data_IF_623011121584
#
_entry.id   IF_623011121584
#
_cell.length_a   1.000
_cell.length_b   1.000
_cell.length_c   1.000
_cell.angle_alpha   90.00
_cell.angle_beta   90.00
_cell.angle_gamma   90.00
#
_symmetry.space_group_name_H-M   'P 1'
#
loop_
_entity.id
_entity.type
_entity.pdbx_description
1 polymer ?
#
# COMPACT_ATOMS: atom_id res chain seq x y z
N UNK A 1 -6.10 13.40 -2.16
CA UNK A 1 -4.81 13.93 -2.70
C UNK A 1 -5.15 14.72 -3.67
N UNK A 2 -5.73 14.30 -5.13
CA UNK A 2 -5.85 15.64 -6.52
C UNK A 2 -5.83 17.14 -5.93
N UNK A 3 -7.12 17.28 -4.86
CA UNK A 3 -7.54 18.89 -4.57
C UNK A 3 -6.12 19.27 -3.86
N UNK A 4 -5.71 18.42 -2.92
CA UNK A 4 -4.49 18.97 -2.60
C UNK A 4 -3.07 19.35 -3.35
N UNK A 5 -3.11 18.21 -4.26
CA UNK A 5 -2.42 18.43 -5.58
C UNK A 5 -2.17 19.88 -6.03
N UNK A 6 -3.32 20.16 -6.49
CA UNK A 6 -3.46 21.66 -7.20
C UNK A 6 -3.70 22.76 -6.26
N UNK A 7 -3.53 22.59 -4.71
CA UNK A 7 -3.60 23.80 -3.56
C UNK A 7 -1.63 23.87 -2.97
N UNK A 8 -1.03 23.07 -2.99
CA UNK A 8 -0.07 22.43 -2.27
C UNK A 8 0.77 23.73 -3.56
N UNK A 9 2.17 24.46 -2.40
CA UNK A 9 2.48 25.45 -3.05
C UNK A 9 4.01 24.65 -3.41
N UNK A 10 4.19 24.07 -2.17
CA UNK A 10 5.59 23.07 -2.65
C UNK A 10 5.23 22.24 -4.06
N UNK A 11 5.90 22.64 -5.55
CA UNK A 11 6.65 21.37 -6.49
C UNK A 11 6.21 20.31 -6.43
N UNK A 12 7.24 20.43 -5.23
CA UNK A 12 7.92 18.60 -5.02
C UNK A 12 6.42 18.30 -4.22
N UNK A 13 5.83 18.41 -3.05
CA UNK A 13 4.82 17.79 -2.68
C UNK A 13 3.25 17.99 -3.64
N UNK A 14 3.34 18.82 -4.74
CA UNK A 14 2.43 19.23 -5.29
C UNK A 14 2.55 17.43 -6.52
N UNK A 15 3.43 17.33 -6.72
CA UNK A 15 3.39 16.40 -7.88
C UNK A 15 4.06 14.77 -7.03
N UNK A 16 4.21 14.47 -5.96
CA UNK A 16 4.27 13.54 -5.07
C UNK A 16 2.80 13.41 -5.00
N UNK A 17 1.73 14.67 -4.74
CA UNK A 17 0.07 14.53 -4.15
C UNK A 17 -0.71 13.86 -5.29
N UNK A 18 -0.27 14.57 -6.92
CA UNK A 18 -0.76 13.75 -7.93
C UNK A 18 -0.69 12.48 -8.49
N UNK A 19 0.75 12.37 -8.42
CA UNK A 19 1.34 11.24 -8.73
C UNK A 19 0.88 9.66 -7.84
N UNK A 20 0.77 9.95 -6.36
CA UNK A 20 -0.24 9.18 -5.19
C UNK A 20 -1.66 9.40 -5.88
N UNK A 21 -2.42 10.45 -6.65
CA UNK A 21 -3.59 10.13 -6.56
C UNK A 21 -3.75 9.33 -7.79
N UNK A 22 -2.87 9.66 -8.83
CA UNK A 22 -3.14 8.55 -10.04
C UNK A 22 -2.67 7.04 -9.79
N UNK A 23 -1.80 6.96 -8.81
CA UNK A 23 -1.14 5.72 -8.37
C UNK A 23 -2.96 4.90 -7.84
N UNK A 24 -3.33 5.47 -6.63
CA UNK A 24 -4.95 5.28 -5.97
C UNK A 24 -5.75 5.21 -6.82
N UNK A 25 -5.83 5.59 -8.14
CA UNK A 25 -7.00 5.45 -9.32
C UNK A 25 -7.28 4.67 -9.85
N UNK A 26 -5.73 3.68 -10.33
CA UNK A 26 -5.55 2.58 -10.97
C UNK A 26 -5.82 0.81 -9.50
N UNK A 27 -5.82 1.78 -8.31
CA UNK A 27 -6.34 0.93 -7.16
C UNK A 27 -7.46 1.10 -6.35
N UNK A 28 -7.93 2.26 -6.55
CA UNK A 28 -9.52 2.37 -6.41
C UNK A 28 -10.40 1.76 -7.62
N UNK A 29 -9.78 1.34 -8.69
CA UNK A 29 -11.09 1.25 -9.51
C UNK A 29 -10.99 -0.79 -8.47
N UNK A 30 -12.49 -0.71 -8.80
CA UNK A 30 -13.05 -2.01 -8.73
C UNK A 30 -12.56 -3.09 -8.39
N UNK A 31 -11.26 -3.90 -8.82
CA UNK A 31 -10.99 -4.54 -8.94
C UNK A 31 -10.23 -4.66 -7.54
N UNK A 32 -9.68 -3.92 -6.87
CA UNK A 32 -9.37 -3.83 -5.37
C UNK A 32 -10.29 -3.55 -4.39
N UNK A 33 -11.49 -2.52 -4.57
CA UNK A 33 -12.58 -2.69 -3.73
C UNK A 33 -13.42 -3.72 -3.84
N UNK A 34 -13.72 -4.49 -4.98
CA UNK A 34 -14.23 -5.61 -5.05
C UNK A 34 -13.28 -7.28 -4.33
N UNK A 35 -11.85 -6.73 -4.13
CA UNK A 35 -11.20 -7.59 -3.72
C UNK A 35 -11.57 -7.77 -1.96
N UNK A 36 -11.28 -6.35 -1.42
CA UNK A 36 -11.67 -5.87 -0.07
C UNK A 36 -12.91 -6.52 0.52
N UNK A 37 -13.68 -5.72 -0.24
CA UNK A 37 -15.16 -5.80 0.37
C UNK A 37 -16.33 -6.47 -0.25
N UNK A 38 -15.85 -7.53 -1.63
CA UNK A 38 -16.63 -8.69 -2.06
C UNK A 38 -17.17 -8.12 -3.65
N UNK A 39 -17.58 -8.93 -4.42
CA UNK A 39 -18.35 -8.91 -5.44
C UNK A 39 -20.15 -7.66 -5.29
N UNK A 40 -19.90 -6.61 -6.60
CA UNK A 40 -21.06 -5.84 -5.87
C UNK A 40 -20.81 -4.32 -5.48
N UNK A 41 -19.02 -4.04 -5.21
CA UNK A 41 -18.64 -2.79 -4.92
C UNK A 41 -18.96 -2.16 -6.77
N UNK A 42 -19.82 -1.34 -6.62
CA UNK A 42 -19.45 -0.32 -8.03
C UNK A 42 -19.23 1.22 -7.80
N UNK A 43 -18.48 1.65 -7.99
CA UNK A 43 -18.50 3.25 -7.97
C UNK A 43 -20.05 3.75 -8.50
N UNK A 44 -20.33 4.73 -8.53
CA UNK A 44 -21.82 5.18 -8.82
C UNK A 44 -21.99 5.01 -10.37
N UNK A 45 -20.51 4.96 -10.98
CA UNK A 45 -21.03 5.50 -12.72
C UNK A 45 -20.45 4.41 -13.53
N UNK A 46 -20.21 3.29 -12.74
CA UNK A 46 -20.01 1.54 -13.67
C UNK A 46 -21.43 1.00 -13.49
N UNK A 47 -22.55 1.63 -12.59
CA UNK A 47 -24.05 1.10 -12.14
C UNK A 47 -24.45 1.40 -13.99
N UNK A 48 -25.07 0.14 -14.10
CA UNK A 48 -25.81 0.10 -15.22
C UNK A 48 -24.97 -0.89 -16.52
N UNK A 49 -23.25 -0.77 -16.10
CA UNK A 49 -22.22 -1.33 -17.45
C UNK A 49 -23.00 -3.31 -17.23
N UNK A 50 -23.04 -3.63 -18.50
CA UNK A 50 -22.55 -5.09 -18.37
C UNK A 50 -21.32 -6.08 -18.36
N UNK A 51 -21.57 -7.24 -18.24
CA UNK A 51 -20.29 -7.90 -17.59
C UNK A 51 -19.11 -7.68 -18.25
N UNK A 52 -19.31 -7.85 -19.73
CA UNK A 52 -18.31 -7.33 -20.57
C UNK A 52 -17.79 -5.87 -20.88
N UNK A 53 -18.34 -4.91 -20.57
CA UNK A 53 -18.14 -3.68 -20.30
C UNK A 53 -17.40 -3.75 -19.07
N UNK A 54 -17.90 -4.35 -18.24
CA UNK A 54 -16.84 -4.26 -16.77
C UNK A 54 -15.47 -4.89 -16.73
N UNK A 55 -15.44 -5.86 -17.58
CA UNK A 55 -14.84 -6.98 -17.65
C UNK A 55 -12.83 -5.76 -18.55
N UNK A 56 -13.92 -5.26 -20.12
CA UNK A 56 -13.00 -4.12 -20.53
C UNK A 56 -12.39 -3.16 -19.90
N UNK A 57 -13.05 -2.56 -19.09
CA UNK A 57 -12.83 -1.65 -18.08
C UNK A 57 -12.17 -1.50 -17.46
N UNK A 58 -11.83 -2.69 -16.80
CA UNK A 58 -10.84 -3.46 -15.41
C UNK A 58 -9.91 -3.75 -16.51
N UNK A 59 -9.71 -4.30 -17.29
CA UNK A 59 -8.71 -4.90 -18.73
C UNK A 59 -8.03 -3.44 -18.68
N UNK A 60 -8.81 -2.40 -18.93
CA UNK A 60 -7.95 -1.09 -19.65
C UNK A 60 -7.18 -0.14 -18.37
N UNK A 61 -7.70 -0.39 -16.90
CA UNK A 61 -7.10 0.07 -16.10
C UNK A 61 -5.95 -0.76 -15.51
N UNK A 62 -6.44 -2.30 -15.83
CA UNK A 62 -5.14 -2.67 -15.47
C UNK A 62 -3.75 -2.60 -16.09
N UNK A 63 -4.36 -2.36 -17.77
CA UNK A 63 -3.07 -2.05 -18.73
C UNK A 63 -2.56 -0.99 -18.25
N UNK A 64 -3.20 0.07 -17.94
CA UNK A 64 -2.39 1.34 -17.44
C UNK A 64 -1.55 1.58 -15.59
N UNK A 65 -2.18 0.07 -15.40
CA UNK A 65 -1.46 0.33 -14.07
C UNK A 65 -0.24 0.05 -13.69
N UNK A 66 0.49 -1.03 -14.43
CA UNK A 66 1.84 -1.47 -14.57
C UNK A 66 3.19 -0.18 -14.98
N UNK A 67 2.66 0.53 -16.53
CA UNK A 67 2.81 1.50 -16.65
C UNK A 67 3.73 2.67 -15.47
N UNK A 68 2.43 2.76 -15.07
CA UNK A 68 2.03 4.07 -13.82
C UNK A 68 3.05 3.93 -12.55
N UNK A 69 2.79 2.41 -12.21
CA UNK A 69 3.66 2.20 -11.20
C UNK A 69 5.08 2.27 -11.31
N UNK A 70 5.75 1.96 -12.49
CA UNK A 70 7.07 2.23 -12.88
C UNK A 70 7.59 3.63 -12.99
N UNK A 71 6.97 4.15 -13.80
CA UNK A 71 6.94 5.88 -13.69
C UNK A 71 7.01 6.61 -12.06
N UNK A 72 6.34 5.77 -11.67
CA UNK A 72 6.07 6.94 -9.94
C UNK A 72 7.21 6.15 -9.20
N UNK A 73 7.67 4.87 -8.84
CA UNK A 73 8.89 4.72 -8.93
C UNK A 73 10.28 5.23 -8.98
N UNK A 74 9.90 5.38 -10.89
CA UNK A 74 11.76 5.96 -10.95
C UNK A 74 11.26 7.28 -10.74
N UNK A 75 10.71 7.99 -10.70
CA UNK A 75 10.39 9.44 -10.43
C UNK A 75 10.76 9.59 -9.27
N UNK A 76 9.96 8.37 -8.24
CA UNK A 76 10.42 8.72 -6.64
C UNK A 76 11.59 8.28 -6.05
N UNK A 77 12.50 7.34 -7.07
CA UNK A 77 14.42 7.19 -6.52
C UNK A 77 14.98 8.64 -7.16
N UNK A 78 14.50 9.75 -8.03
CA UNK A 78 15.05 10.50 -8.31
C UNK A 78 15.10 11.61 -7.10
N UNK A 79 13.72 11.75 -6.59
CA UNK A 79 13.35 12.55 -5.30
C UNK A 79 14.01 12.08 -4.04
N UNK A 80 14.11 10.64 -3.95
CA UNK A 80 15.01 10.13 -2.62
C UNK A 80 16.61 10.63 -2.69
N UNK A 81 17.05 10.02 -3.93
CA UNK A 81 18.60 10.54 -3.85
C UNK A 81 18.82 11.74 -3.54
N UNK A 82 18.36 13.16 -4.42
CA UNK A 82 18.65 14.35 -3.81
C UNK A 82 17.96 14.44 -2.54
N UNK A 83 16.75 14.36 -1.84
CA UNK A 83 16.29 15.00 -0.50
C UNK A 83 16.41 14.21 0.61
N UNK A 84 15.99 12.35 0.22
CA UNK A 84 15.66 11.82 1.36
C UNK A 84 14.17 11.57 1.55
N UNK A 85 14.18 10.86 2.53
CA UNK A 85 12.46 10.85 3.06
C UNK A 85 11.60 12.36 2.67
N UNK A 86 10.31 11.39 3.02
CA UNK A 86 9.23 12.49 2.94
C UNK A 86 8.97 12.16 4.65
N UNK A 87 9.95 12.48 5.71
CA UNK A 87 9.93 13.20 6.82
C UNK A 87 9.08 13.56 7.35
N UNK A 88 8.05 13.03 8.49
CA UNK A 88 6.98 13.50 8.79
C UNK A 88 6.91 14.98 9.99
N UNK A 89 8.34 14.94 10.25
CA UNK A 89 8.74 16.72 10.58
C UNK A 89 8.60 17.69 10.01
N UNK A 90 8.83 17.25 8.87
CA UNK A 90 9.14 18.26 7.79
C UNK A 90 8.21 18.28 6.35
N UNK A 91 7.64 17.27 6.23
CA UNK A 91 6.68 17.32 4.98
C UNK A 91 4.99 17.28 5.63
N UNK A 92 4.89 16.40 6.88
CA UNK A 92 3.81 16.05 7.63
C UNK A 92 3.55 14.17 6.84
N UNK A 93 2.51 14.22 8.06
CA UNK A 93 1.85 12.40 8.01
C UNK A 93 1.58 12.12 6.33
N UNK A 94 1.13 13.21 5.60
CA UNK A 94 0.46 12.95 4.51
C UNK A 94 1.48 12.82 3.30
N UNK A 95 2.27 13.37 3.03
CA UNK A 95 3.67 13.45 2.71
C UNK A 95 4.45 12.01 2.63
N UNK A 96 4.55 11.36 4.06
CA UNK A 96 5.52 10.37 4.47
C UNK A 96 4.28 9.19 3.90
N UNK A 97 2.87 9.05 3.79
CA UNK A 97 1.91 7.64 3.93
C UNK A 97 1.85 8.24 1.55
N UNK A 98 2.22 9.57 1.06
CA UNK A 98 1.41 9.64 -0.41
C UNK A 98 3.03 9.12 -0.81
N UNK A 99 4.48 8.93 -0.20
CA UNK A 99 5.72 8.70 -0.97
C UNK A 99 5.52 6.83 -0.69
N UNK A 100 5.06 6.43 0.27
CA UNK A 100 5.49 4.78 0.93
C UNK A 100 4.36 4.39 0.16
N UNK A 101 3.25 4.73 -0.39
CA UNK A 101 2.31 4.14 -1.18
C UNK A 101 2.34 3.94 -2.70
N UNK A 102 3.35 4.49 -2.89
CA UNK A 102 4.01 4.18 -4.36
C UNK A 102 5.59 3.43 -4.54
N UNK A 103 6.11 3.41 -3.05
CA UNK A 103 6.70 2.17 -3.09
C UNK A 103 5.94 1.13 -2.44
N UNK A 104 4.99 0.51 -2.19
CA UNK A 104 4.28 0.01 -1.78
C UNK A 104 3.93 -0.73 -2.93
N UNK A 105 3.48 0.30 -3.94
CA UNK A 105 2.77 -0.76 -5.53
C UNK A 105 4.41 -1.02 -5.95
N UNK A 106 5.22 -0.40 -6.10
CA UNK A 106 6.58 -0.66 -7.09
C UNK A 106 7.23 -2.20 -6.66
N UNK A 107 5.98 -3.40 -7.34
CA UNK A 107 5.89 -4.65 -7.17
C UNK A 107 7.10 -5.13 -7.95
N UNK A 108 7.33 -4.37 -9.47
CA UNK A 108 8.16 -4.91 -10.41
C UNK A 108 9.98 -4.27 -10.20
N UNK A 109 10.23 -3.45 -8.75
CA UNK A 109 11.14 -3.40 -8.16
C UNK A 109 11.25 -3.57 -6.79
N UNK A 110 11.22 -4.99 -6.16
CA UNK A 110 11.73 -5.35 -5.57
C UNK A 110 13.29 -4.89 -4.45
N UNK A 111 14.07 -4.23 -5.49
CA UNK A 111 15.46 -4.04 -4.97
C UNK A 111 15.52 -2.67 -3.78
N UNK A 112 14.34 -1.71 -5.20
CA UNK A 112 13.56 -0.44 -4.42
C UNK A 112 12.84 -0.49 -2.63
N UNK A 113 11.72 -1.39 -3.00
CA UNK A 113 11.46 -1.77 -1.60
C UNK A 113 12.51 -2.02 -0.71
N UNK A 114 13.44 -2.81 -0.92
CA UNK A 114 14.49 -2.93 -0.06
C UNK A 114 15.44 -1.70 0.62
N UNK A 115 15.37 -1.08 -0.27
CA UNK A 115 16.37 -0.08 0.04
C UNK A 115 15.68 1.25 0.96
N UNK A 116 14.23 1.39 0.21
CA UNK A 116 13.16 2.01 1.06
C UNK A 116 13.04 1.48 2.91
N UNK A 117 12.83 0.06 2.32
CA UNK A 117 12.47 -0.32 3.92
C UNK A 117 14.00 -0.07 4.68
N UNK A 118 15.13 0.10 4.37
CA UNK A 118 16.34 0.43 5.05
C UNK A 118 16.56 1.64 5.70
N UNK A 119 15.68 2.54 4.77
CA UNK A 119 15.83 3.95 4.84
C UNK A 119 14.63 4.45 6.05
N UNK A 120 13.30 3.65 5.78
CA UNK A 120 12.36 3.59 6.91
C UNK A 120 12.55 3.02 8.29
N UNK A 121 13.37 2.23 8.66
CA UNK A 121 13.70 1.44 9.39
C UNK A 121 14.15 3.04 10.92
N UNK A 122 15.33 3.05 10.62
CA UNK A 122 15.69 4.48 11.68
C UNK A 122 14.92 5.52 11.79
N UNK A 123 14.18 5.55 10.83
CA UNK A 123 13.09 6.86 11.29
C UNK A 123 11.42 5.94 11.54
N UNK A 124 11.44 5.25 11.39
CA UNK A 124 10.21 4.79 12.38
C UNK A 124 10.57 4.68 13.82
N UNK A 125 11.90 4.44 14.11
CA UNK A 125 12.32 4.29 15.41
C UNK A 125 12.08 5.71 15.91
N UNK A 126 12.60 6.99 15.17
CA UNK A 126 12.49 8.27 15.43
C UNK A 126 10.75 8.69 15.49
N UNK A 127 10.16 8.19 14.71
CA UNK A 127 8.49 8.20 14.70
C UNK A 127 8.29 9.43 13.09
N UNK A 128 9.43 9.41 12.61
CA UNK A 128 9.61 10.07 10.99
C UNK A 128 9.39 9.77 9.64
N UNK A 129 8.74 8.48 10.23
CA UNK A 129 7.49 7.70 9.16
C UNK A 129 6.44 6.79 10.41
N UNK A 130 5.29 6.77 9.89
CA UNK A 130 4.05 6.02 10.74
C UNK A 130 4.69 4.72 10.76
N UNK A 131 4.74 3.66 11.83
CA UNK A 131 4.91 2.41 11.86
C UNK A 131 4.61 1.53 11.29
N UNK A 132 2.88 1.78 10.72
CA UNK A 132 2.66 0.87 9.77
C UNK A 132 3.41 0.80 8.11
N UNK A 133 3.35 2.28 8.12
CA UNK A 133 4.43 2.25 6.59
C UNK A 133 5.32 1.03 6.70
N UNK A 134 6.68 1.37 7.69
CA UNK A 134 7.65 0.34 8.19
C UNK A 134 6.81 -1.08 7.88
N UNK A 135 5.66 -1.35 8.93
CA UNK A 135 5.38 -2.86 9.07
C UNK A 135 4.59 -3.37 8.17
N UNK A 136 3.63 -2.66 7.06
CA UNK A 136 3.73 -3.49 5.93
C UNK A 136 4.86 -4.05 4.70
N UNK A 137 5.65 -2.62 4.69
CA UNK A 137 6.83 -2.68 4.05
C UNK A 137 7.58 -4.22 4.12
N UNK A 138 7.64 -3.99 5.40
CA UNK A 138 8.86 -5.13 6.14
C UNK A 138 7.89 -6.82 5.90
N UNK A 139 6.91 -6.89 5.98
CA UNK A 139 6.53 -8.08 5.52
C UNK A 139 6.73 -8.33 4.12
N UNK A 140 6.01 -7.09 3.62
CA UNK A 140 6.01 -7.06 1.94
C UNK A 140 7.25 -7.95 1.21
N UNK A 141 8.02 -7.03 1.94
CA UNK A 141 9.60 -7.71 1.56
C UNK A 141 10.16 -9.02 1.80
N UNK A 142 9.98 -9.46 3.23
CA UNK A 142 9.94 -10.35 3.61
C UNK A 142 9.26 -11.55 2.87
N UNK A 143 7.85 -11.53 2.89
CA UNK A 143 6.95 -12.07 1.81
C UNK A 143 7.62 -12.81 0.29
N UNK A 144 7.79 -11.82 -0.22
CA UNK A 144 8.58 -12.39 -1.86
C UNK A 144 10.09 -12.62 -1.60
N UNK A 145 10.52 -12.55 -0.56
CA UNK A 145 11.52 -12.85 -0.35
C UNK A 145 11.54 -14.65 0.24
N UNK A 146 10.35 -14.79 0.30
CA UNK A 146 10.28 -16.28 0.52
C UNK A 146 10.90 -16.72 2.59
N UNK A 147 10.46 -15.08 3.20
CA UNK A 147 10.65 -15.45 4.93
C UNK A 147 9.19 -15.04 5.52
N UNK A 148 9.13 -15.52 6.86
CA UNK A 148 8.48 -15.79 7.35
C UNK A 148 8.19 -13.67 7.65
N UNK A 149 7.08 -13.07 8.02
CA UNK A 149 7.00 -11.89 8.29
C UNK A 149 6.79 -11.70 9.42
N UNK A 150 6.97 -10.11 10.28
CA UNK A 150 6.82 -10.06 11.10
C UNK A 150 6.07 -9.54 12.11
N UNK A 151 5.04 -8.70 11.27
CA UNK A 151 3.42 -8.01 11.51
C UNK A 151 2.32 -8.71 11.22
N UNK A 152 2.42 -9.74 10.50
CA UNK A 152 1.35 -10.43 9.91
C UNK A 152 0.21 -9.96 9.11
N UNK A 153 1.01 -8.37 8.30
CA UNK A 153 0.13 -8.14 7.20
C UNK A 153 0.22 -8.97 5.80
N UNK A 154 0.95 -10.17 5.68
CA UNK A 154 0.66 -10.74 4.26
C UNK A 154 -0.25 -12.23 4.70
N UNK A 155 -0.88 -12.40 3.84
CA UNK A 155 -1.89 -13.47 3.96
C UNK A 155 -2.65 -13.81 2.75
N UNK A 156 -3.88 -14.58 2.74
CA UNK A 156 -4.84 -15.93 2.24
C UNK A 156 -5.99 -15.72 2.44
N UNK A 157 -6.62 -15.80 1.44
CA UNK A 157 -8.32 -16.56 2.01
C UNK A 157 -7.84 -17.88 1.87
N UNK A 158 -8.16 -18.14 2.83
CA UNK A 158 -8.22 -20.17 3.18
C UNK A 158 -9.47 -20.76 3.02
N UNK A 159 -10.56 -19.88 2.92
CA UNK A 159 -11.63 -20.44 2.63
C UNK A 159 -12.33 -19.30 2.81
N UNK A 160 -14.33 -19.42 2.42
CA UNK A 160 -14.92 -18.57 2.65
C UNK A 160 -15.33 -17.80 4.33
N UNK A 161 -15.01 -16.62 4.51
CA UNK A 161 -14.79 -16.07 5.98
C UNK A 161 -13.73 -16.28 6.48
N UNK A 162 -12.70 -16.60 5.80
CA UNK A 162 -11.13 -16.92 6.62
C UNK A 162 -9.75 -16.73 5.53
N UNK A 163 -9.48 -15.81 6.02
CA UNK A 163 -8.53 -15.01 5.89
C UNK A 163 -7.43 -15.53 6.96
N UNK A 164 -5.98 -16.11 6.42
CA UNK A 164 -5.30 -16.57 7.14
C UNK A 164 -3.73 -16.15 7.17
N UNK A 165 -3.17 -15.11 8.28
CA UNK A 165 -1.37 -14.61 7.91
C UNK A 165 -0.46 -15.71 7.30
N UNK A 166 0.18 -15.40 6.18
CA UNK A 166 1.46 -16.11 5.67
C UNK A 166 2.64 -16.18 7.12
N UNK A 167 3.25 -17.07 7.12
CA UNK A 167 4.41 -17.43 8.09
C UNK A 167 5.10 -16.45 8.74
N UNK A 168 4.90 -16.50 10.14
CA UNK A 168 5.73 -15.48 11.37
C UNK A 168 6.64 -15.42 12.10
N UNK A 169 7.67 -15.04 12.08
CA UNK A 169 9.18 -14.88 12.47
C UNK A 169 8.78 -15.34 13.79
N UNK A 170 7.91 -14.66 14.78
CA UNK A 170 7.80 -15.03 16.09
C UNK A 170 6.04 -14.81 16.44
N UNK A 171 4.93 -15.90 16.16
CA UNK A 171 3.55 -15.85 16.39
C UNK A 171 3.17 -15.62 18.13
N UNK A 172 4.36 -15.53 18.59
CA UNK A 172 4.29 -15.29 20.54
C UNK A 172 4.33 -13.74 20.75
N UNK A 173 5.08 -12.75 19.70
CA UNK A 173 5.49 -11.79 19.80
C UNK A 173 5.00 -10.49 18.77
N UNK A 174 4.04 -11.47 17.83
CA UNK A 174 3.40 -10.29 16.53
C UNK A 174 2.91 -9.24 17.05
N UNK A 175 2.03 -9.51 18.31
CA UNK A 175 1.30 -8.52 19.02
C UNK A 175 2.33 -7.11 19.56
N UNK A 176 3.06 -7.78 19.99
CA UNK A 176 3.91 -6.91 20.41
C UNK A 176 4.60 -5.87 19.78
N UNK A 177 4.83 -6.60 18.00
CA UNK A 177 5.12 -5.54 17.27
C UNK A 177 4.34 -4.67 16.70
N UNK A 178 2.93 -5.24 16.46
CA UNK A 178 2.20 -4.34 16.12
C UNK A 178 1.74 -3.26 16.70
N UNK A 179 1.92 -3.67 18.30
CA UNK A 179 1.62 -2.33 19.12
C UNK A 179 2.90 -1.13 19.02
N UNK A 180 3.88 -1.57 18.75
CA UNK A 180 5.58 -1.01 18.53
C UNK A 180 4.90 -0.28 17.10
N UNK A 181 4.03 -0.73 16.89
CA UNK A 181 4.12 -0.16 14.74
C UNK A 181 2.85 0.90 15.14
N UNK A 182 2.06 0.81 16.17
CA UNK A 182 0.88 1.44 16.26
C UNK A 182 -0.62 1.08 15.38
N UNK A 183 -0.21 -0.69 15.10
CA UNK A 183 -1.29 -1.20 14.47
C UNK A 183 -2.41 -2.07 15.67
N UNK A 184 -3.35 -2.64 15.62
CA UNK A 184 -4.56 -3.03 16.01
C UNK A 184 -3.93 -4.53 16.23
N UNK A 185 -4.42 -5.61 17.22
CA UNK A 185 -3.70 -6.78 17.45
C UNK A 185 -4.21 -7.97 16.37
N UNK A 186 -3.18 -8.54 15.98
CA UNK A 186 -3.37 -9.54 14.42
C UNK A 186 -4.69 -10.15 14.67
N UNK A 187 -5.64 -10.65 15.42
CA UNK A 187 -6.67 -10.65 15.67
C UNK A 187 -7.89 -10.12 15.09
N UNK A 188 -7.74 -9.04 15.17
CA UNK A 188 -8.36 -7.75 14.96
C UNK A 188 -8.21 -6.97 13.34
N UNK A 189 -6.95 -7.91 12.53
CA UNK A 189 -6.96 -7.71 11.21
C UNK A 189 -7.16 -8.57 10.67
N UNK A 190 -6.89 -9.71 11.50
CA UNK A 190 -7.63 -11.10 10.52
C UNK A 190 -9.47 -11.47 10.70
N UNK A 191 -9.93 -10.98 11.74
CA UNK A 191 -11.03 -10.73 11.26
C UNK A 191 -11.37 -9.11 10.40
N UNK A 192 -10.83 -8.18 10.33
CA UNK A 192 -11.60 -7.14 9.42
C UNK A 192 -10.77 -7.92 7.97
N UNK A 193 -9.82 -8.48 7.62
CA UNK A 193 -9.39 -8.98 6.37
C UNK A 193 -10.22 -10.58 5.92
N UNK A 194 -10.92 -11.49 6.76
CA UNK A 194 -12.06 -12.20 6.85
C UNK A 194 -13.05 -11.79 6.22
N UNK A 195 -13.79 -10.87 6.08
CA UNK A 195 -14.90 -9.87 5.70
C UNK A 195 -14.75 -10.21 4.29
N UNK A 196 -13.68 -9.56 3.48
CA UNK A 196 -13.41 -9.87 2.37
C UNK A 196 -12.96 -11.02 1.29
N UNK A 197 -13.03 -12.09 2.06
CA UNK A 197 -12.83 -13.69 1.62
C UNK A 197 -14.58 -14.09 1.36
N UNK A 198 -14.72 -14.06 0.28
CA UNK A 198 -16.04 -14.61 -0.11
C UNK A 198 -16.01 -16.07 -1.17
N UNK A 199 -17.30 -16.37 -0.78
CA UNK A 199 -16.84 -17.82 -1.75
C UNK A 199 -16.46 -17.60 -3.31
#
# INVERSE_FOLDING_TARGET
MAARAKTEPDPRLAELYRRMAEDQFSTMDTLQLRAFFGPGIHTAWEKGLDEGALAYLDAMIAGEWCPMNVANADWLKGQLREHGWYKISIYGADADGAAWLIVQHARHDLAFQREVLAMLEPLWETGETKGQNYAMLYDQTAHYAGRPGRFGVMGDCTAPGVWSPKPLEDPNAVDLWRKKAGMPPLAQYVAMRSKGCVP
#
